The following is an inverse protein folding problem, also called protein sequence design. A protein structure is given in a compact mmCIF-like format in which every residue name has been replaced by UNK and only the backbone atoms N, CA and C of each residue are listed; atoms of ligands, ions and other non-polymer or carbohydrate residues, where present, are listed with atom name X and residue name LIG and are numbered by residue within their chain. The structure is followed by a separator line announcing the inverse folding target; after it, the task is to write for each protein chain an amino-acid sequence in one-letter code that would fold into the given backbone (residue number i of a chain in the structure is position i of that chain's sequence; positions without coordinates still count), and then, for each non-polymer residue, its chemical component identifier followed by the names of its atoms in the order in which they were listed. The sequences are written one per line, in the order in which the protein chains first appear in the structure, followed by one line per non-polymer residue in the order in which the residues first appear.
data_IF_093646597298
#
_entry.id   IF_093646597298
#
_cell.length_a   1.000
_cell.length_b   1.000
_cell.length_c   1.000
_cell.angle_alpha   90.00
_cell.angle_beta   90.00
_cell.angle_gamma   90.00
#
_symmetry.space_group_name_H-M   'P 1'
#
loop_
_entity.id
_entity.type
_entity.pdbx_description
1 polymer ?
#
# COMPACT_ATOMS: atom_id res chain seq x y z
N UNK A 1 4.18 -13.48 3.19
CA UNK A 1 3.16 -13.29 4.28
C UNK A 1 3.03 -12.12 4.30
N UNK A 2 2.27 -10.89 4.18
CA UNK A 2 2.01 -9.70 5.02
C UNK A 2 1.29 -9.55 6.03
N UNK A 3 1.98 -8.63 6.93
CA UNK A 3 1.59 -8.92 8.26
C UNK A 3 1.16 -7.22 8.37
N UNK A 4 -0.49 -6.61 9.14
CA UNK A 4 -0.23 -5.22 9.16
C UNK A 4 -1.15 -5.71 10.19
N UNK A 5 -0.58 -4.49 11.64
CA UNK A 5 -1.05 -4.09 12.63
C UNK A 5 -1.72 -5.78 13.20
N UNK A 6 -0.25 -6.47 13.55
CA UNK A 6 -0.92 -7.66 13.89
C UNK A 6 -1.76 -8.87 13.01
N UNK A 7 -2.26 -8.36 12.00
CA UNK A 7 -3.02 -9.13 11.42
C UNK A 7 -2.53 -10.01 9.92
N UNK A 8 -2.71 -11.39 10.25
CA UNK A 8 -1.75 -11.56 8.88
C UNK A 8 -2.62 -11.57 7.43
N UNK A 9 -2.18 -11.25 6.39
CA UNK A 9 -2.95 -10.82 5.52
C UNK A 9 -2.78 -12.22 3.77
N UNK A 10 -3.23 -13.35 4.30
CA UNK A 10 -2.67 -14.26 3.38
C UNK A 10 -3.24 -14.27 1.73
N UNK A 11 -4.24 -13.70 1.68
CA UNK A 11 -4.76 -13.54 0.02
C UNK A 11 -4.23 -12.20 -0.62
N UNK A 12 -3.76 -11.71 0.28
CA UNK A 12 -3.28 -10.05 -0.34
C UNK A 12 -1.58 -10.20 -1.47
N UNK A 13 -1.86 -9.64 -2.28
CA UNK A 13 -0.88 -9.73 -3.28
C UNK A 13 -0.56 -7.82 -3.45
N UNK A 14 0.53 -7.97 -3.65
CA UNK A 14 1.05 -6.72 -3.99
C UNK A 14 1.04 -6.54 -5.29
N UNK A 15 0.22 -5.42 -5.84
CA UNK A 15 -0.16 -5.07 -7.50
C UNK A 15 1.29 -4.60 -8.15
N UNK A 16 1.79 -3.15 -7.42
CA UNK A 16 2.60 -2.26 -7.57
C UNK A 16 3.78 -2.63 -7.19
N UNK A 17 4.45 -3.40 -7.08
CA UNK A 17 5.38 -4.22 -6.41
C UNK A 17 6.78 -3.54 -7.47
N UNK A 18 6.65 -4.05 -8.91
CA UNK A 18 8.16 -3.85 -9.80
C UNK A 18 7.64 -2.49 -10.53
N UNK A 19 6.24 -1.72 -10.19
CA UNK A 19 6.36 -0.79 -10.83
C UNK A 19 7.34 0.46 -10.24
N UNK A 20 7.68 0.16 -9.07
CA UNK A 20 8.65 1.32 -8.19
C UNK A 20 9.87 1.68 -9.37
N UNK A 21 10.41 2.63 -9.79
CA UNK A 21 11.41 2.50 -10.09
C UNK A 21 12.24 3.50 -8.75
N UNK A 22 13.14 3.30 -7.68
CA UNK A 22 13.67 3.80 -6.76
C UNK A 22 14.93 4.81 -7.52
N UNK A 23 14.82 5.61 -8.47
CA UNK A 23 16.19 6.11 -9.04
C UNK A 23 15.95 7.10 -9.74
N UNK A 24 16.10 8.25 -8.98
CA UNK A 24 15.81 9.27 -9.92
C UNK A 24 17.15 9.47 -10.97
N UNK A 25 17.31 9.58 -12.15
CA UNK A 25 18.51 10.43 -12.90
C UNK A 25 18.64 11.80 -13.73
N UNK A 26 19.29 12.24 -13.32
CA UNK A 26 19.28 13.82 -13.72
C UNK A 26 20.83 14.25 -14.70
N UNK A 27 20.54 13.85 -16.09
CA UNK A 27 21.58 14.74 -17.19
C UNK A 27 21.60 16.03 -17.26
N UNK A 28 23.00 16.52 -17.18
CA UNK A 28 23.66 17.86 -17.60
C UNK A 28 24.61 17.70 -18.50
N UNK A 29 24.45 18.81 -19.50
CA UNK A 29 25.62 18.86 -20.78
C UNK A 29 26.54 20.53 -20.42
N UNK A 30 27.92 20.10 -19.72
CA UNK A 30 28.60 21.31 -19.20
C UNK A 30 29.05 22.19 -20.37
N UNK A 31 29.43 23.19 -19.80
CA UNK A 31 30.06 23.90 -21.31
C UNK A 31 30.76 23.42 -22.32
N UNK A 32 31.95 22.18 -22.23
CA UNK A 32 32.80 21.40 -22.67
C UNK A 32 32.15 20.63 -23.39
N UNK A 33 30.84 20.21 -23.62
CA UNK A 33 29.76 18.40 -24.42
C UNK A 33 30.30 17.80 -23.22
N UNK A 34 31.03 17.61 -22.59
CA UNK A 34 31.16 16.84 -21.23
C UNK A 34 29.83 16.45 -20.54
N UNK A 35 29.40 15.52 -20.24
CA UNK A 35 28.19 14.80 -19.83
C UNK A 35 28.27 14.45 -18.26
N UNK A 36 27.50 15.38 -17.94
CA UNK A 36 27.02 15.01 -16.44
C UNK A 36 26.37 14.23 -16.05
N UNK A 37 26.31 12.73 -14.69
CA UNK A 37 24.61 12.05 -14.77
C UNK A 37 24.82 11.95 -13.27
N UNK A 38 23.69 12.56 -12.52
CA UNK A 38 23.29 12.27 -11.29
C UNK A 38 22.77 11.48 -11.18
N UNK A 39 22.56 10.42 -10.34
CA UNK A 39 21.79 9.56 -9.52
C UNK A 39 21.68 9.78 -8.40
N UNK A 40 20.32 9.42 -8.01
CA UNK A 40 19.95 9.52 -6.56
C UNK A 40 18.94 8.55 -6.10
N UNK A 41 19.26 8.04 -5.34
CA UNK A 41 17.80 6.94 -4.84
C UNK A 41 16.82 8.00 -3.80
N UNK A 42 15.42 7.32 -4.40
CA UNK A 42 14.45 8.23 -3.77
C UNK A 42 13.98 6.91 -2.47
N UNK A 43 14.15 6.93 -1.14
CA UNK A 43 13.67 6.07 -0.70
C UNK A 43 12.66 6.08 -0.01
N UNK A 44 11.42 7.62 -0.21
CA UNK A 44 10.52 7.15 0.47
C UNK A 44 9.47 7.64 -0.38
N UNK A 45 7.79 7.76 -0.12
CA UNK A 45 6.23 7.71 -1.48
C UNK A 45 6.52 6.58 -2.03
N UNK A 46 7.33 5.67 -1.81
CA UNK A 46 6.64 3.79 -2.97
C UNK A 46 5.14 3.79 -2.51
N UNK A 47 4.11 3.54 -3.24
CA UNK A 47 3.23 3.22 -3.34
C UNK A 47 3.40 1.77 -2.91
N UNK A 48 2.56 1.16 -2.06
CA UNK A 48 1.99 0.00 -1.91
C UNK A 48 0.93 -0.46 -1.87
N UNK A 49 0.17 -0.91 -2.62
CA UNK A 49 -1.06 -1.56 -3.10
C UNK A 49 -1.26 -3.15 -3.17
N UNK A 50 -2.23 -3.30 -1.54
CA UNK A 50 -2.18 -4.82 -1.59
C UNK A 50 -3.46 -4.73 -2.48
N UNK A 51 -3.97 -6.23 -2.97
CA UNK A 51 -5.12 -6.70 -3.36
C UNK A 51 -5.46 -7.78 -3.00
N UNK A 52 -6.80 -8.13 -2.81
CA UNK A 52 -7.45 -9.34 -2.53
C UNK A 52 -8.51 -9.44 -3.38
N UNK A 53 -8.94 -10.81 -3.46
CA UNK A 53 -10.13 -10.77 -4.67
C UNK A 53 -11.69 -10.54 -3.58
N UNK A 54 -11.70 -11.54 -2.73
CA UNK A 54 -11.97 -12.04 -1.51
C UNK A 54 -12.07 -12.32 0.13
N UNK A 55 -12.37 -11.47 0.68
CA UNK A 55 -12.48 -11.31 2.11
C UNK A 55 -13.64 -11.72 3.08
N UNK A 56 -12.83 -12.22 4.48
CA UNK A 56 -14.04 -12.01 5.19
C UNK A 56 -14.32 -10.23 6.16
N UNK A 57 -15.36 -9.90 6.59
CA UNK A 57 -15.32 -8.94 6.99
C UNK A 57 -14.96 -8.81 8.33
N UNK A 58 -14.25 -10.08 8.96
CA UNK A 58 -12.97 -10.09 10.28
C UNK A 58 -12.20 -9.78 9.90
N UNK A 59 -11.68 -9.68 8.96
CA UNK A 59 -10.05 -9.36 8.24
C UNK A 59 -10.54 -7.77 7.57
N UNK A 60 -11.15 -7.55 6.70
CA UNK A 60 -11.18 -5.86 6.25
C UNK A 60 -11.74 -4.97 7.17
N UNK A 61 -13.02 -5.20 8.52
CA UNK A 61 -13.00 -4.33 9.32
C UNK A 61 -12.41 -3.54 10.03
N UNK A 62 -11.54 -4.55 10.50
CA UNK A 62 -10.09 -4.03 10.88
C UNK A 62 -8.93 -3.09 11.32
N UNK A 63 -9.10 -3.65 9.43
CA UNK A 63 -7.77 -2.60 8.31
C UNK A 63 -8.92 -1.32 8.23
N UNK A 64 -9.86 -1.38 8.18
CA UNK A 64 -10.60 -0.31 7.44
C UNK A 64 -11.09 0.95 8.99
N UNK A 65 -11.51 0.02 9.88
CA UNK A 65 -11.30 0.82 11.34
C UNK A 65 -9.67 1.66 11.43
N UNK A 66 -8.73 0.77 11.18
CA UNK A 66 -7.21 0.87 11.41
C UNK A 66 -7.30 2.20 10.68
N UNK A 67 -7.62 2.05 9.63
CA UNK A 67 -6.97 2.80 8.18
C UNK A 67 -7.73 4.87 8.74
N UNK A 68 -9.45 4.84 9.75
CA UNK A 68 -9.47 5.73 10.23
C UNK A 68 -8.99 6.44 11.08
N UNK A 69 -8.81 5.94 12.04
CA UNK A 69 -8.21 6.14 13.79
C UNK A 69 -6.19 6.35 13.39
N UNK A 70 -5.40 5.54 12.61
CA UNK A 70 -3.76 5.75 12.80
C UNK A 70 -3.85 6.69 11.45
N UNK A 71 -3.48 7.67 11.92
CA UNK A 71 -3.18 9.25 10.88
C UNK A 71 -1.51 9.16 11.17
N UNK A 72 -0.96 8.57 11.98
CA UNK A 72 0.98 8.27 11.59
C UNK A 72 1.53 7.61 10.84
N UNK A 73 2.64 7.12 10.74
CA UNK A 73 3.56 6.07 10.31
C UNK A 73 3.09 5.05 11.05
N UNK A 74 3.07 3.65 10.80
CA UNK A 74 3.41 2.58 11.19
C UNK A 74 3.77 1.30 10.61
N UNK A 75 4.27 0.45 11.34
CA UNK A 75 5.44 -1.17 10.70
C UNK A 75 4.62 -1.86 9.52
N UNK A 76 4.41 -2.43 8.95
CA UNK A 76 4.04 -3.19 8.12
C UNK A 76 5.32 -4.39 8.08
N UNK A 77 5.32 -5.38 7.31
CA UNK A 77 5.52 -6.90 7.65
C UNK A 77 5.42 -6.82 6.03
N UNK A 78 6.32 -7.24 4.95
CA UNK A 78 5.96 -7.82 3.88
C UNK A 78 6.94 -8.77 3.43
N UNK A 79 6.58 -10.40 3.10
CA UNK A 79 7.52 -11.30 3.20
C UNK A 79 9.21 -11.37 3.79
N UNK A 80 8.89 -10.83 5.45
CA UNK A 80 10.01 -10.72 6.08
C UNK A 80 10.95 -9.94 6.44
N UNK A 81 10.43 -8.50 5.10
CA UNK A 81 11.32 -6.98 5.01
C UNK A 81 10.08 -5.98 6.11
N UNK A 82 10.58 -5.47 6.77
CA UNK A 82 9.58 -4.49 7.60
C UNK A 82 9.83 -3.39 6.69
N UNK A 83 8.45 -2.51 6.67
CA UNK A 83 8.36 -1.18 5.69
C UNK A 83 7.98 -0.36 6.94
N UNK A 84 8.23 0.76 6.99
CA UNK A 84 7.22 2.41 7.86
C UNK A 84 6.49 2.52 6.74
N UNK A 85 5.15 3.11 6.57
CA UNK A 85 3.96 3.26 5.94
C UNK A 85 3.31 4.05 6.51
N UNK A 86 2.34 4.99 5.37
CA UNK A 86 1.34 5.70 6.01
C UNK A 86 0.44 5.20 5.39
N UNK A 87 -0.86 4.85 5.68
CA UNK A 87 -2.24 4.97 4.89
C UNK A 87 -2.48 6.16 3.72
N UNK A 88 -2.34 5.89 2.50
CA UNK A 88 -2.73 6.77 1.81
C UNK A 88 -4.05 7.54 1.55
N UNK A 89 -4.63 8.72 2.20
CA UNK A 89 -5.57 9.29 2.45
C UNK A 89 -5.92 10.50 1.59
N UNK A 90 -4.88 10.42 0.03
CA UNK A 90 -5.15 11.13 -0.65
C UNK A 90 -5.98 10.26 -1.73
N UNK A 91 -6.21 9.09 -1.48
CA UNK A 91 -7.24 8.33 -2.04
C UNK A 91 -7.92 7.82 -0.88
N UNK A 92 -8.82 6.27 -1.41
CA UNK A 92 -9.35 5.42 -0.27
C UNK A 92 -8.64 4.48 -0.03
N UNK A 93 -8.18 4.72 1.36
CA UNK A 93 -6.53 3.77 1.98
C UNK A 93 -7.10 2.49 1.95
N UNK A 94 -8.12 2.38 2.61
CA UNK A 94 -9.22 1.15 2.30
C UNK A 94 -10.53 1.05 1.53
N UNK A 95 -10.63 0.38 0.47
CA UNK A 95 -11.36 0.06 -0.33
C UNK A 95 -12.06 -1.49 -0.19
N UNK A 96 -13.64 -1.80 -0.50
CA UNK A 96 -14.35 -3.02 -0.86
C UNK A 96 -15.41 -3.18 -0.99
N UNK A 97 -15.56 -3.69 -1.70
CA UNK A 97 -17.22 -4.06 -2.06
C UNK A 97 -17.75 -5.05 -1.60
N UNK A 98 -19.19 -5.09 -0.50
CA UNK A 98 -20.07 -6.09 0.02
C UNK A 98 -20.07 -7.04 -1.26
N UNK A 99 -20.02 -8.27 -0.63
CA UNK A 99 -20.14 -9.79 -1.88
C UNK A 99 -21.83 -9.91 -1.67
N UNK A 100 -22.39 -9.64 -0.70
CA UNK A 100 -23.78 -9.79 -0.47
C UNK A 100 -24.55 -8.98 0.49
N UNK A 101 -25.23 -8.06 0.01
CA UNK A 101 -26.52 -6.87 0.00
C UNK A 101 -27.61 -7.41 1.04
N UNK A 102 -27.39 -7.02 1.97
CA UNK A 102 -28.37 -7.55 3.43
C UNK A 102 -29.27 -6.49 3.29
N UNK A 103 -30.27 -6.76 3.90
CA UNK A 103 -30.80 -4.97 4.07
C UNK A 103 -31.31 -4.76 5.16
N UNK A 104 -31.31 -5.34 6.51
CA UNK A 104 -30.92 -5.43 7.78
C UNK A 104 -29.76 -5.82 8.89
N UNK A 105 -28.92 -6.66 7.75
CA UNK A 105 -27.72 -7.00 8.42
C UNK A 105 -25.79 -6.50 7.72
N UNK A 106 -25.01 -6.44 8.47
CA UNK A 106 -23.82 -5.99 8.05
C UNK A 106 -23.43 -6.90 6.86
N UNK A 107 -22.50 -6.73 6.02
CA UNK A 107 -21.91 -7.89 4.74
C UNK A 107 -21.27 -8.40 5.95
N UNK A 108 -20.90 -10.02 5.98
CA UNK A 108 -20.32 -10.90 6.29
C UNK A 108 -18.84 -11.28 5.49
N UNK A 109 -18.56 -10.92 3.82
CA UNK A 109 -17.38 -10.91 3.01
C UNK A 109 -17.70 -9.69 2.45
N UNK A 110 -16.54 -9.35 1.79
CA UNK A 110 -16.10 -8.35 0.63
C UNK A 110 -15.14 -8.39 -0.29
N UNK A 111 -15.79 -8.07 -1.59
CA UNK A 111 -14.64 -8.53 -2.64
C UNK A 111 -13.85 -7.37 -3.09
N UNK A 112 -12.96 -7.49 -3.53
CA UNK A 112 -12.26 -6.34 -4.57
C UNK A 112 -11.74 -5.58 -3.60
N UNK A 113 -10.78 -6.06 -2.39
CA UNK A 113 -10.61 -5.13 -1.43
C UNK A 113 -9.03 -4.99 -2.05
N UNK A 114 -8.92 -3.37 -1.89
CA UNK A 114 -8.03 -2.85 -1.58
C UNK A 114 -7.33 -1.66 -0.75
N UNK A 115 -6.12 -2.39 -0.47
CA UNK A 115 -5.35 -1.26 0.66
C UNK A 115 -4.04 -0.38 -0.39
N UNK A 116 -4.57 0.63 -0.03
CA UNK A 116 -3.40 1.90 -0.71
C UNK A 116 -2.73 2.57 0.62
N UNK A 117 -1.26 2.19 0.50
CA UNK A 117 0.29 2.88 1.22
C UNK A 117 0.63 3.43 0.74
N UNK A 118 2.04 4.51 1.49
CA UNK A 118 3.08 4.69 0.92
C UNK A 118 4.12 4.47 2.12
N UNK A 119 5.58 4.54 1.51
CA UNK A 119 6.53 4.83 2.16
C UNK A 119 6.98 5.96 2.82
N UNK A 120 7.63 6.28 4.01
CA UNK A 120 8.06 7.30 4.43
C UNK A 120 9.31 7.35 4.36
#
# INVERSE_FOLDING_TARGET
MIVINEQQLDNFVWLDELDYIAVAEQSERALNGAQHIEKTIIPAGRSINLYSDFEAASVFNPLFEHARTTLTEFEITIRGTAFTVVWDHSQKPVEGTPHTHFSDSAPTYFQNVNLRLKTV
#
